data_IF_765923106265
#
_entry.id   IF_765923106265
#
_cell.length_a   1.000
_cell.length_b   1.000
_cell.length_c   1.000
_cell.angle_alpha   90.00
_cell.angle_beta   90.00
_cell.angle_gamma   90.00
#
_symmetry.space_group_name_H-M   'P 1'
#
loop_
_entity.id
_entity.type
_entity.pdbx_description
1 polymer ?
#
# COMPACT_ATOMS: atom_id res chain seq x y z
N UNK A 1 28.17 8.31 10.77
CA UNK A 1 27.91 9.40 10.00
C UNK A 1 26.34 9.26 9.99
N UNK A 2 25.57 9.88 10.77
CA UNK A 2 23.94 10.05 10.26
C UNK A 2 23.77 11.13 9.27
N UNK A 3 23.34 10.38 8.33
CA UNK A 3 23.05 11.32 6.99
C UNK A 3 21.89 12.21 7.29
N UNK A 4 22.37 13.42 7.00
CA UNK A 4 21.70 14.48 7.18
C UNK A 4 20.24 14.56 6.16
N UNK A 5 19.17 14.41 6.85
CA UNK A 5 17.77 14.09 5.94
C UNK A 5 17.91 15.73 5.42
N UNK A 6 18.20 16.27 3.62
CA UNK A 6 18.29 17.46 3.18
C UNK A 6 17.01 17.87 3.41
N UNK A 7 16.36 17.31 3.12
CA UNK A 7 14.49 17.31 2.28
C UNK A 7 13.71 17.28 3.81
N UNK A 8 14.33 17.19 5.18
CA UNK A 8 13.51 16.65 6.14
C UNK A 8 12.18 15.80 6.34
N UNK A 9 12.20 15.11 5.77
CA UNK A 9 11.70 13.61 5.88
C UNK A 9 11.43 12.92 6.92
N UNK A 10 9.94 12.51 7.07
CA UNK A 10 9.45 11.80 8.24
C UNK A 10 8.89 10.89 7.96
N UNK A 11 9.23 9.65 8.22
CA UNK A 11 8.81 8.34 7.85
C UNK A 11 7.65 7.92 9.29
N UNK A 12 6.80 7.07 8.50
CA UNK A 12 5.62 7.02 9.51
C UNK A 12 5.76 5.61 9.68
N UNK A 13 6.15 5.25 11.61
CA UNK A 13 6.26 3.91 11.78
C UNK A 13 4.90 3.28 11.76
N UNK A 14 5.28 1.82 11.29
CA UNK A 14 4.35 0.94 10.86
C UNK A 14 3.20 0.97 12.14
N UNK A 15 3.42 0.68 13.42
CA UNK A 15 2.51 0.51 14.63
C UNK A 15 1.74 1.93 14.07
N UNK A 16 1.92 3.10 13.34
CA UNK A 16 1.30 4.74 13.72
C UNK A 16 0.19 4.48 12.43
N UNK A 17 0.85 3.53 10.92
CA UNK A 17 -0.13 3.19 9.99
C UNK A 17 -1.16 2.47 10.37
N UNK A 18 -0.84 1.20 11.04
CA UNK A 18 -1.84 -0.19 11.77
C UNK A 18 -2.51 0.79 12.45
N UNK A 19 -2.16 1.30 13.29
CA UNK A 19 -3.48 2.21 14.62
C UNK A 19 -4.42 2.68 13.53
N UNK A 20 -4.27 4.38 12.04
CA UNK A 20 -5.02 4.64 12.10
C UNK A 20 -5.40 3.65 10.76
N UNK A 21 -5.43 2.74 9.93
CA UNK A 21 -6.10 1.56 9.18
C UNK A 21 -7.23 1.35 10.28
N UNK A 22 -7.03 1.00 11.34
CA UNK A 22 -7.56 0.24 12.31
C UNK A 22 -8.87 1.40 12.85
N UNK A 23 -8.35 2.47 12.81
CA UNK A 23 -9.68 3.56 13.59
C UNK A 23 -9.96 4.37 12.29
N UNK A 24 -9.69 4.23 11.26
CA UNK A 24 -10.91 4.75 10.03
C UNK A 24 -11.73 3.19 9.62
N UNK A 25 -11.94 2.10 10.22
CA UNK A 25 -12.35 0.73 10.09
C UNK A 25 -12.21 0.22 8.44
N UNK A 26 -10.95 0.98 8.55
CA UNK A 26 -10.22 -0.44 6.97
C UNK A 26 -8.87 -1.28 7.63
N UNK A 27 -10.45 -2.62 7.49
CA UNK A 27 -10.41 -3.84 7.98
C UNK A 27 -11.12 -5.32 7.32
N UNK A 28 -12.36 -4.85 7.05
CA UNK A 28 -13.02 -6.09 6.16
C UNK A 28 -13.49 -5.58 5.18
N UNK A 29 -14.09 -6.48 4.13
CA UNK A 29 -14.83 -6.06 2.84
C UNK A 29 -14.22 -5.14 2.05
N UNK A 30 -13.04 -4.82 1.82
CA UNK A 30 -12.35 -4.14 1.04
C UNK A 30 -11.98 -3.79 -0.25
N UNK A 31 -12.30 -5.23 -0.81
CA UNK A 31 -12.48 -4.96 -2.30
C UNK A 31 -14.10 -3.64 -2.85
N UNK A 32 -13.43 -2.78 -3.46
CA UNK A 32 -14.29 -1.53 -4.15
C UNK A 32 -14.39 -0.06 -3.22
N UNK A 33 -13.04 -0.77 -2.14
CA UNK A 33 -13.11 0.57 -1.33
C UNK A 33 -11.89 1.17 -1.66
N UNK A 34 -12.12 2.25 -2.20
CA UNK A 34 -11.56 3.59 -2.96
C UNK A 34 -10.22 4.09 -2.26
N UNK A 35 -8.85 4.20 -2.14
CA UNK A 35 -8.33 4.90 -1.59
C UNK A 35 -7.25 5.61 -2.18
N UNK A 36 -7.12 6.93 -1.85
CA UNK A 36 -6.01 7.62 -2.10
C UNK A 36 -4.84 7.83 -1.12
N UNK A 37 -4.02 7.71 -1.01
CA UNK A 37 -2.95 8.52 -1.02
C UNK A 37 -2.26 9.50 -1.19
N UNK A 38 -2.21 10.43 -0.89
CA UNK A 38 -1.22 11.84 -1.31
C UNK A 38 0.16 11.93 -0.81
N UNK A 39 1.42 12.38 -1.36
CA UNK A 39 2.64 11.82 -1.11
C UNK A 39 3.26 10.67 -0.42
N UNK A 40 3.13 9.92 -0.93
CA UNK A 40 2.61 8.21 -0.37
C UNK A 40 4.61 8.06 -0.17
N UNK A 41 5.22 8.73 -0.21
CA UNK A 41 7.23 8.17 0.34
C UNK A 41 6.95 7.22 -0.74
N UNK A 42 7.59 6.31 0.40
CA UNK A 42 8.51 5.00 0.55
C UNK A 42 7.06 4.16 0.55
N UNK A 43 5.97 4.70 0.55
CA UNK A 43 4.73 3.69 0.48
C UNK A 43 4.04 3.27 1.88
N UNK A 44 4.66 3.73 2.81
CA UNK A 44 4.36 3.41 4.16
C UNK A 44 2.96 2.81 4.65
N UNK A 45 1.61 3.37 4.38
CA UNK A 45 0.26 3.50 4.12
C UNK A 45 0.06 2.38 2.94
N UNK A 46 0.38 2.59 2.00
CA UNK A 46 -0.46 2.05 0.67
C UNK A 46 0.28 0.06 0.51
N UNK A 47 1.78 0.37 1.45
CA UNK A 47 1.93 -1.66 1.95
C UNK A 47 0.98 -1.96 2.84
N UNK A 48 0.74 -1.61 3.52
CA UNK A 48 -0.10 -1.99 4.67
C UNK A 48 -1.80 -1.75 3.81
N UNK A 49 -1.98 -1.03 3.27
CA UNK A 49 -3.05 -1.30 2.81
C UNK A 49 -3.39 -2.19 1.69
N UNK A 50 -2.49 -2.55 1.16
CA UNK A 50 -2.37 -3.67 -0.25
C UNK A 50 -2.66 -5.06 0.54
N UNK A 51 -1.57 -4.96 1.77
CA UNK A 51 -1.77 -6.19 2.26
C UNK A 51 -3.03 -7.03 2.73
N UNK A 52 -3.47 -5.67 3.30
CA UNK A 52 -4.88 -5.81 4.35
C UNK A 52 -6.14 -6.41 2.84
N UNK A 53 -5.31 -5.55 2.00
CA UNK A 53 -6.45 -5.24 0.59
C UNK A 53 -6.76 -7.09 -0.17
N UNK A 54 -5.24 -7.44 -0.43
CA UNK A 54 -5.19 -9.06 -0.66
C UNK A 54 -5.59 -10.02 0.48
N UNK A 55 -5.43 -9.88 1.75
CA UNK A 55 -5.37 -10.78 2.93
C UNK A 55 -7.31 -10.92 2.69
N UNK A 56 -8.13 -9.80 2.80
CA UNK A 56 -9.25 -9.65 2.49
C UNK A 56 -10.29 -10.43 1.37
N UNK A 57 -9.75 -10.31 0.23
CA UNK A 57 -10.06 -10.72 -0.82
C UNK A 57 -9.48 -11.77 -0.57
N UNK A 58 -8.78 -12.73 -0.40
CA UNK A 58 -8.32 -14.28 -0.29
C UNK A 58 -9.15 -15.07 0.59
N UNK A 59 -9.24 -14.22 1.94
CA UNK A 59 -10.12 -14.44 2.62
C UNK A 59 -12.39 -14.97 2.16
N UNK A 60 -12.22 -13.94 1.20
CA UNK A 60 -13.49 -14.16 0.59
C UNK A 60 -13.60 -14.70 -1.21
N UNK A 61 -12.45 -15.94 -1.16
CA UNK A 61 -12.31 -16.52 -1.76
C UNK A 61 -12.13 -16.02 -3.35
N UNK A 62 -11.53 -14.30 -3.62
CA UNK A 62 -11.56 -14.17 -4.82
C UNK A 62 -10.49 -14.51 -5.76
N UNK A 63 -10.33 -14.43 -7.25
CA UNK A 63 -9.65 -15.16 -7.90
C UNK A 63 -8.43 -14.22 -8.19
N UNK A 64 -6.98 -14.49 -8.58
CA UNK A 64 -6.10 -13.26 -8.56
C UNK A 64 -6.73 -12.30 -9.48
N UNK A 65 -6.90 -12.86 -10.54
CA UNK A 65 -7.20 -11.84 -11.65
C UNK A 65 -8.37 -10.93 -11.08
N UNK A 66 -9.15 -11.04 -10.39
CA UNK A 66 -10.05 -10.04 -9.88
C UNK A 66 -9.61 -9.19 -8.70
N UNK A 67 -8.34 -9.73 -7.95
CA UNK A 67 -7.63 -9.31 -7.02
C UNK A 67 -6.72 -8.00 -7.54
N UNK A 68 -6.28 -8.04 -8.93
CA UNK A 68 -5.46 -7.21 -9.79
C UNK A 68 -6.14 -6.34 -9.70
N UNK A 69 -7.36 -7.10 -10.62
CA UNK A 69 -8.64 -5.65 -11.13
C UNK A 69 -8.81 -4.91 -10.20
N UNK A 70 -9.02 -5.38 -8.51
CA UNK A 70 -9.18 -4.21 -7.25
C UNK A 70 -8.24 -3.62 -6.73
N UNK A 71 -7.17 -4.08 -7.32
CA UNK A 71 -5.54 -3.19 -6.92
C UNK A 71 -6.17 -2.23 -7.83
N UNK A 72 -5.72 -2.24 -8.86
CA UNK A 72 -5.44 -1.42 -9.69
C UNK A 72 -6.59 -0.07 -9.85
N UNK A 73 -7.96 -0.73 -9.53
CA UNK A 73 -9.10 0.58 -9.48
C UNK A 73 -9.41 0.70 -8.13
N UNK A 74 -8.93 0.52 -7.30
CA UNK A 74 -9.32 0.82 -5.52
C UNK A 74 -8.14 1.47 -5.15
N UNK A 75 -7.15 1.33 -5.50
CA UNK A 75 -6.24 1.67 -4.52
C UNK A 75 -4.90 2.78 -5.47
N UNK A 76 -5.11 3.73 -5.04
CA UNK A 76 -3.83 5.33 -5.48
C UNK A 76 -3.06 5.44 -5.11
N UNK A 77 -1.50 5.85 -5.52
CA UNK A 77 -0.38 6.83 -4.80
C UNK A 77 -0.36 8.03 -5.44
N UNK A 78 0.09 9.31 -4.84
CA UNK A 78 0.76 10.07 -5.83
C UNK A 78 2.01 10.81 -4.85
N UNK A 79 3.00 10.36 -5.47
CA UNK A 79 4.24 11.21 -5.29
C UNK A 79 5.24 11.83 -6.28
N UNK A 80 5.86 13.06 -5.36
CA UNK A 80 6.54 13.59 -6.71
C UNK A 80 7.82 13.76 -6.63
N UNK A 81 8.81 12.91 -5.47
CA UNK A 81 9.86 12.45 -5.96
C UNK A 81 10.23 11.28 -6.30
N UNK A 82 10.53 11.23 -7.18
CA UNK A 82 10.72 10.37 -8.07
C UNK A 82 11.69 8.82 -7.59
N UNK A 83 12.34 9.29 -6.79
CA UNK A 83 13.38 8.41 -6.16
C UNK A 83 12.30 7.20 -4.93
N UNK A 84 11.59 8.04 -4.18
CA UNK A 84 10.44 7.79 -3.62
C UNK A 84 8.97 7.00 -4.23
N UNK A 85 8.86 7.42 -5.23
CA UNK A 85 8.06 7.03 -5.88
C UNK A 85 8.35 4.94 -6.06
N UNK A 86 9.65 5.30 -7.13
CA UNK A 86 10.50 3.90 -7.58
C UNK A 86 10.12 2.44 -6.42
N UNK A 87 10.76 3.57 -5.17
CA UNK A 87 10.47 2.90 -4.07
C UNK A 87 9.41 2.31 -3.55
N UNK A 88 8.53 2.99 -3.57
CA UNK A 88 6.96 2.43 -3.13
C UNK A 88 6.41 1.13 -3.94
N UNK A 89 6.67 1.75 -5.39
CA UNK A 89 6.54 0.59 -6.47
C UNK A 89 7.26 -0.64 -6.05
N UNK A 90 8.65 -0.97 -5.71
CA UNK A 90 9.51 -1.65 -5.70
C UNK A 90 8.81 -2.43 -3.83
N UNK A 91 7.99 -1.65 -3.25
CA UNK A 91 7.81 -2.04 -1.57
C UNK A 91 6.25 -2.89 -2.10
N UNK A 92 5.49 -2.11 -3.20
CA UNK A 92 4.17 -2.41 -3.27
C UNK A 92 4.41 -4.00 -4.01
N UNK A 93 5.32 -3.87 -4.93
CA UNK A 93 5.33 -5.20 -5.66
C UNK A 93 5.89 -6.37 -4.60
N UNK A 94 6.54 -6.09 -3.62
CA UNK A 94 7.32 -7.17 -2.48
C UNK A 94 6.09 -7.72 -2.19
N UNK A 95 4.91 -6.47 -1.48
CA UNK A 95 3.85 -6.96 -1.07
C UNK A 95 3.20 -7.85 -1.91
N UNK A 96 2.65 -7.91 -3.55
CA UNK A 96 2.21 -8.39 -4.00
C UNK A 96 2.74 -9.93 -4.51
N UNK A 97 4.17 -9.80 -4.32
CA UNK A 97 4.71 -11.38 -4.53
C UNK A 97 4.34 -12.41 -3.46
N UNK A 98 4.49 -11.92 -2.28
CA UNK A 98 4.48 -12.70 -1.06
C UNK A 98 2.83 -13.62 -1.45
N UNK A 99 1.72 -13.32 -1.88
CA UNK A 99 0.53 -13.64 -2.28
C UNK A 99 0.34 -14.17 -3.87
N UNK A 100 1.79 -14.46 -4.50
CA UNK A 100 1.57 -14.65 -6.00
C UNK A 100 0.65 -14.08 -6.69
N UNK A 101 0.84 -12.62 -6.49
CA UNK A 101 0.20 -11.81 -7.45
C UNK A 101 1.16 -11.45 -8.06
N UNK A 102 1.18 -11.22 -9.64
CA UNK A 102 2.18 -10.84 -10.35
C UNK A 102 1.27 -9.66 -11.69
N UNK A 103 1.72 -7.91 -10.89
CA UNK A 103 0.76 -7.12 -12.13
C UNK A 103 1.29 -7.01 -13.21
N UNK A 104 0.74 -7.00 -13.82
CA UNK A 104 1.17 -6.95 -15.50
C UNK A 104 1.77 -5.57 -16.26
#
# INVERSE_FOLDING_TARGET
MESINIECQVFTPHNIVVEILNQVGYIEKLYGKKVLENSCGDGAFLVEIVDRYIIDCLKQNFSKDRIIYGLENDIYGNEIDEKHKVNCIDNLNRVAKKYNIDCV
#
